data_IF_278512032205
#
_entry.id   IF_278512032205
#
_cell.length_a   1.000
_cell.length_b   1.000
_cell.length_c   1.000
_cell.angle_alpha   90.00
_cell.angle_beta   90.00
_cell.angle_gamma   90.00
#
_symmetry.space_group_name_H-M   'P 1'
#
loop_
_entity.id
_entity.type
_entity.pdbx_description
1 polymer ?
#
# COMPACT_ATOMS: atom_id res chain seq x y z
N UNK A 1 -2.03 6.42 4.41
CA UNK A 1 -1.00 5.71 5.46
C UNK A 1 0.04 6.82 5.41
N UNK A 2 0.88 6.97 4.75
CA UNK A 2 2.00 7.87 4.03
C UNK A 2 1.50 9.53 4.49
N UNK A 3 0.37 9.99 4.51
CA UNK A 3 0.05 11.28 4.41
C UNK A 3 0.15 11.68 5.86
N UNK A 4 -0.36 10.56 6.80
CA UNK A 4 0.12 10.88 8.34
C UNK A 4 1.27 11.21 8.72
N UNK A 5 2.04 10.09 8.06
CA UNK A 5 3.37 9.89 8.33
C UNK A 5 4.52 10.94 7.64
N UNK A 6 3.78 11.89 6.82
CA UNK A 6 4.40 12.78 5.82
C UNK A 6 4.31 14.33 7.00
N UNK A 7 2.75 14.23 7.55
CA UNK A 7 2.74 15.05 8.48
C UNK A 7 3.81 15.17 9.93
N UNK A 8 3.86 14.12 10.38
CA UNK A 8 4.29 14.21 11.29
C UNK A 8 5.30 14.30 11.48
N UNK A 9 6.05 13.77 10.37
CA UNK A 9 7.70 13.73 9.92
C UNK A 9 7.95 15.56 9.70
N UNK A 10 6.94 15.93 9.21
CA UNK A 10 7.17 17.71 8.88
C UNK A 10 8.17 17.47 7.26
N UNK A 11 7.42 16.58 6.61
CA UNK A 11 8.16 15.70 5.06
C UNK A 11 7.37 16.50 3.80
N UNK A 12 7.21 17.39 3.23
CA UNK A 12 6.71 17.61 1.72
C UNK A 12 7.61 16.66 0.88
N UNK A 13 6.45 15.81 0.04
CA UNK A 13 7.15 14.94 -1.03
C UNK A 13 5.98 15.19 -2.20
N UNK A 14 6.47 15.51 -3.39
CA UNK A 14 5.53 15.37 -4.34
C UNK A 14 4.61 14.14 -4.32
N UNK A 15 3.20 14.75 -4.81
CA UNK A 15 1.93 13.27 -4.67
C UNK A 15 2.16 12.54 -5.58
N UNK A 16 2.78 12.69 -6.91
CA UNK A 16 2.89 11.97 -8.43
C UNK A 16 4.17 10.86 -7.93
N UNK A 17 5.15 10.79 -6.70
CA UNK A 17 5.75 10.24 -6.50
C UNK A 17 5.44 8.99 -5.22
N UNK A 18 4.45 9.67 -5.00
CA UNK A 18 3.93 8.56 -3.68
C UNK A 18 3.16 7.87 -3.81
N UNK A 19 3.65 6.20 -3.59
CA UNK A 19 2.86 4.65 -3.75
C UNK A 19 2.42 4.23 -3.03
N UNK A 20 1.23 5.05 -2.15
CA UNK A 20 0.27 4.69 -1.26
C UNK A 20 -0.45 3.47 -1.48
N UNK A 21 0.21 2.24 -1.31
CA UNK A 21 -0.89 0.65 -1.28
C UNK A 21 -2.07 1.06 -1.29
N UNK A 22 -2.25 1.76 0.34
CA UNK A 22 -3.76 1.47 1.21
C UNK A 22 -4.35 2.84 0.47
N UNK A 23 -4.43 3.20 -0.39
CA UNK A 23 -4.95 4.24 -1.50
C UNK A 23 -5.67 3.93 -2.83
N UNK A 24 -5.14 3.19 -3.52
CA UNK A 24 -4.79 2.68 -4.84
C UNK A 24 -6.16 1.30 -4.74
N UNK A 25 -6.55 1.47 -5.95
CA UNK A 25 -7.75 0.16 -5.83
C UNK A 25 -6.66 -1.35 -5.98
N UNK A 26 -5.52 -1.78 -7.09
CA UNK A 26 -4.82 -2.83 -7.40
C UNK A 26 -4.56 -3.51 -6.04
N UNK A 27 -4.28 -3.69 -4.86
CA UNK A 27 -4.06 -4.57 -3.87
C UNK A 27 -5.39 -4.94 -3.62
N UNK A 28 -6.19 -3.96 -3.44
CA UNK A 28 -7.38 -4.62 -2.99
C UNK A 28 -8.23 -5.23 -4.23
N UNK A 29 -8.39 -5.17 -5.23
CA UNK A 29 -9.02 -5.85 -6.47
C UNK A 29 -8.16 -7.02 -6.56
N UNK A 30 -6.57 -7.19 -6.37
CA UNK A 30 -5.78 -8.69 -6.48
C UNK A 30 -6.38 -9.73 -5.11
N UNK A 31 -6.71 -8.63 -4.02
CA UNK A 31 -7.15 -9.77 -2.69
C UNK A 31 -8.83 -10.27 -2.67
N UNK A 32 -9.82 -9.64 -3.68
CA UNK A 32 -11.07 -9.90 -3.90
C UNK A 32 -11.26 -8.98 -3.04
N UNK A 33 -11.28 -7.93 -2.48
CA UNK A 33 -11.63 -6.89 -1.33
C UNK A 33 -12.44 -5.70 -1.97
N UNK A 34 -13.45 -5.42 -1.67
CA UNK A 34 -14.00 -3.84 -1.89
C UNK A 34 -13.10 -2.50 -1.93
N UNK A 35 -13.18 -2.04 -3.06
CA UNK A 35 -12.42 -0.78 -3.74
C UNK A 35 -12.34 0.19 -2.35
N UNK A 36 -13.68 0.77 -2.37
CA UNK A 36 -14.17 1.97 -1.58
C UNK A 36 -14.30 1.49 -0.09
N UNK A 37 -13.78 1.02 0.77
CA UNK A 37 -13.16 0.33 1.83
C UNK A 37 -12.23 0.15 2.28
N UNK A 38 -11.58 1.37 3.65
CA UNK A 38 -10.29 0.87 3.87
C UNK A 38 -10.21 -0.22 4.13
N UNK A 39 -9.05 -0.87 3.40
CA UNK A 39 -8.72 -2.28 4.29
C UNK A 39 -7.12 -2.01 4.86
N UNK A 40 -6.87 -3.00 6.10
CA UNK A 40 -5.63 -2.66 7.10
C UNK A 40 -4.30 -3.26 6.37
N UNK A 41 -3.28 -3.03 6.46
CA UNK A 41 -2.15 -3.68 5.75
C UNK A 41 -1.92 -5.02 6.22
N UNK A 42 -2.39 -5.34 7.48
CA UNK A 42 -2.75 -6.52 8.58
C UNK A 42 -3.69 -7.88 7.27
N UNK A 43 -4.78 -6.89 7.00
CA UNK A 43 -5.65 -7.99 6.55
C UNK A 43 -5.60 -8.14 5.13
N UNK A 44 -4.39 -7.21 4.26
CA UNK A 44 -4.25 -7.31 2.91
C UNK A 44 -2.96 -8.29 2.98
N UNK A 45 -2.21 -8.34 3.36
CA UNK A 45 -0.91 -8.60 3.59
C UNK A 45 -1.06 -10.34 4.29
N UNK A 46 -2.03 -10.79 4.88
CA UNK A 46 -2.78 -12.05 5.36
C UNK A 46 -3.61 -12.56 4.20
N UNK A 47 -4.36 -11.95 2.97
CA UNK A 47 -4.91 -12.18 1.92
C UNK A 47 -4.21 -12.85 0.94
N UNK A 48 -3.16 -11.33 0.47
CA UNK A 48 -2.24 -11.50 -0.62
C UNK A 48 -1.19 -12.67 -0.28
N UNK A 49 -0.52 -12.96 0.75
CA UNK A 49 0.83 -13.48 1.23
C UNK A 49 0.13 -14.77 1.81
N UNK A 50 -0.89 -14.64 3.06
CA UNK A 50 -0.96 -16.03 3.80
C UNK A 50 -0.22 -15.49 5.48
N UNK A 51 0.33 -14.42 5.31
CA UNK A 51 1.00 -14.02 6.04
C UNK A 51 0.37 -13.25 6.98
N UNK A 52 -0.26 -13.42 8.72
CA UNK A 52 -0.43 -12.61 9.27
C UNK A 52 0.99 -11.73 10.09
N UNK A 53 1.04 -10.16 10.14
CA UNK A 53 1.96 -9.46 10.71
C UNK A 53 1.11 -8.53 12.15
N UNK A 54 1.76 -7.74 12.58
CA UNK A 54 1.15 -6.99 13.48
C UNK A 54 0.76 -8.05 14.77
N UNK A 55 0.94 -9.27 14.92
CA UNK A 55 0.24 -10.15 16.06
C UNK A 55 0.67 -9.50 17.49
N UNK A 56 1.29 -8.68 17.67
CA UNK A 56 1.56 -8.42 19.17
C UNK A 56 1.72 -6.83 18.90
N UNK A 57 3.18 -6.09 19.11
CA UNK A 57 3.41 -4.80 19.24
C UNK A 57 3.87 -4.58 17.82
N UNK A 58 3.38 -3.40 17.46
CA UNK A 58 3.84 -3.08 15.63
C UNK A 58 5.46 -2.79 15.69
N UNK A 59 5.94 -3.61 14.86
CA UNK A 59 7.39 -3.19 14.05
C UNK A 59 6.96 -2.58 13.13
N UNK A 60 7.56 -1.17 12.46
CA UNK A 60 7.73 -0.49 11.73
C UNK A 60 8.64 -1.24 10.42
N UNK A 61 9.98 -2.34 10.58
CA UNK A 61 10.41 -2.66 10.19
C UNK A 61 9.47 -3.85 9.36
N UNK A 62 8.37 -4.41 9.86
CA UNK A 62 7.47 -5.63 9.30
C UNK A 62 6.72 -4.82 8.34
N UNK A 63 5.80 -3.46 8.91
CA UNK A 63 5.30 -2.97 8.27
C UNK A 63 5.80 -2.20 6.76
N UNK A 64 6.98 -1.71 6.51
CA UNK A 64 8.04 -1.25 5.99
C UNK A 64 8.15 -2.61 4.47
N UNK A 65 8.35 -3.94 4.85
CA UNK A 65 8.46 -5.09 4.47
C UNK A 65 7.52 -5.20 3.85
N UNK A 66 5.89 -5.40 4.46
CA UNK A 66 4.88 -5.83 3.92
C UNK A 66 4.18 -4.80 3.08
N UNK A 67 4.10 -3.68 3.29
CA UNK A 67 3.92 -2.59 2.24
C UNK A 67 4.57 -2.54 1.14
N UNK A 68 6.25 -2.72 1.03
CA UNK A 68 7.02 -2.64 -0.21
C UNK A 68 6.13 -4.13 -0.88
N UNK A 69 6.48 -5.06 -0.34
CA UNK A 69 5.94 -6.74 -0.55
C UNK A 69 4.51 -6.17 -1.75
N UNK A 70 3.68 -5.32 -1.14
CA UNK A 70 2.22 -5.35 -1.92
C UNK A 70 2.67 -4.61 -2.55
N UNK A 71 3.15 -3.63 -2.67
CA UNK A 71 3.63 -2.43 -3.72
C UNK A 71 4.30 -3.38 -4.83
N UNK A 72 5.50 -4.43 -4.94
CA UNK A 72 6.21 -5.22 -6.20
C UNK A 72 4.99 -6.15 -6.65
N UNK A 73 4.15 -6.48 -6.30
CA UNK A 73 3.20 -7.54 -6.23
C UNK A 73 2.00 -6.68 -6.90
N UNK A 74 1.66 -5.46 -7.22
CA UNK A 74 0.78 -5.10 -8.13
C UNK A 74 1.95 -4.03 -8.79
N UNK A 75 2.91 -3.37 -8.62
CA UNK A 75 4.01 -2.68 -9.73
C UNK A 75 3.50 -2.67 -10.81
N UNK A 76 3.75 -3.71 -11.72
CA UNK A 76 3.40 -3.66 -13.54
C UNK A 76 2.26 -3.20 -13.63
N UNK A 77 1.02 -3.77 -12.62
CA UNK A 77 -0.28 -2.87 -13.50
C UNK A 77 -0.18 -1.43 -13.36
N UNK A 78 0.07 -0.92 -11.91
CA UNK A 78 -0.09 0.14 -11.19
C UNK A 78 0.37 1.52 -12.33
N UNK A 79 1.95 1.22 -12.30
CA UNK A 79 3.00 1.89 -13.15
C UNK A 79 2.45 2.20 -14.80
N UNK A 80 2.05 0.76 -15.15
CA UNK A 80 1.30 1.14 -16.40
C UNK A 80 0.01 1.75 -16.64
N UNK A 81 -0.51 1.53 -15.66
CA UNK A 81 -1.60 2.77 -15.94
C UNK A 81 -1.08 4.11 -15.62
N UNK A 82 -0.66 4.72 -14.42
CA UNK A 82 0.37 5.98 -14.54
C UNK A 82 0.78 6.32 -15.71
N UNK A 83 1.52 5.38 -16.26
CA UNK A 83 2.05 6.47 -17.62
C UNK A 83 0.66 6.65 -18.73
N UNK A 84 -0.06 5.90 -18.91
CA UNK A 84 -1.04 6.32 -19.40
C UNK A 84 -2.11 7.10 -19.03
N UNK A 85 -2.09 7.61 -17.61
CA UNK A 85 -3.05 8.85 -17.13
C UNK A 85 -1.96 10.41 -17.38
N UNK A 86 -1.00 9.94 -17.57
CA UNK A 86 0.55 11.29 -17.58
C UNK A 86 0.41 11.35 -19.33
N UNK A 87 -0.35 11.05 -20.45
CA UNK A 87 -0.33 11.47 -21.75
C UNK A 87 -1.94 12.01 -21.49
#
# INVERSE_FOLDING_TARGET
MLENDFAVLNVKHPPHLVRDTGKVPYPKLLAGFPIQIPIGLRALTLRLFGISIQNAEHCSIEDARASMAIYRLVKNMWEADLLKTSQ
#
